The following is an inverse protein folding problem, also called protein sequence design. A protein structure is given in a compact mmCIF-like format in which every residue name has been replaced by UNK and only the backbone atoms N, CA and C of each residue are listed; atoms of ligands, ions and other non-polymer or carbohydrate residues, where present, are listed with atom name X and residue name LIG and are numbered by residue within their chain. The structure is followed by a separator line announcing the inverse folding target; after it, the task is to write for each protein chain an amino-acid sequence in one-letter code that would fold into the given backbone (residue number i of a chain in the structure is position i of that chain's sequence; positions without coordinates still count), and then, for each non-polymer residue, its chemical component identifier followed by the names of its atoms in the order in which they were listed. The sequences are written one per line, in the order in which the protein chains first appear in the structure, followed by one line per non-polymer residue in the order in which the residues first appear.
data_IF_774478081842
#
_entry.id   IF_774478081842
#
_cell.length_a   1.000
_cell.length_b   1.000
_cell.length_c   1.000
_cell.angle_alpha   90.00
_cell.angle_beta   90.00
_cell.angle_gamma   90.00
#
_symmetry.space_group_name_H-M   'P 1'
#
loop_
_entity.id
_entity.type
_entity.pdbx_description
1 polymer ?
#
# COMPACT_ATOMS: atom_id res chain seq x y z
N UNK A 1 -33.01 16.14 17.84
CA UNK A 1 -31.78 16.48 17.60
C UNK A 1 -30.47 15.01 17.03
N UNK A 2 -31.11 15.16 15.50
CA UNK A 2 -29.50 14.08 15.49
C UNK A 2 -28.44 14.46 14.59
N UNK A 3 -27.21 14.57 14.77
CA UNK A 3 -26.55 15.07 14.43
C UNK A 3 -25.90 13.85 13.90
N UNK A 4 -25.98 14.16 12.89
CA UNK A 4 -24.93 13.49 11.28
C UNK A 4 -24.23 13.70 10.69
N UNK A 5 -22.75 14.30 11.38
CA UNK A 5 -22.15 15.59 10.98
C UNK A 5 -20.60 14.00 10.17
N UNK A 6 -20.75 13.13 9.47
CA UNK A 6 -19.93 12.77 8.73
C UNK A 6 -19.56 13.34 7.54
N UNK A 7 -18.53 14.36 8.18
CA UNK A 7 -17.92 14.66 6.37
C UNK A 7 -16.84 13.91 5.96
N UNK A 8 -16.99 13.16 5.01
CA UNK A 8 -16.50 12.03 4.75
C UNK A 8 -15.23 12.96 3.56
N UNK A 9 -13.97 13.15 3.85
CA UNK A 9 -13.45 13.59 3.24
C UNK A 9 -12.76 12.79 1.63
N UNK A 10 -13.47 13.19 0.56
CA UNK A 10 -13.82 12.86 -0.70
C UNK A 10 -12.65 13.61 -1.26
N UNK A 11 -11.69 13.15 -1.52
CA UNK A 11 -10.59 13.79 -3.18
C UNK A 11 -10.96 13.40 -3.96
N UNK A 12 -11.57 14.66 -4.91
CA UNK A 12 -11.78 14.46 -6.48
C UNK A 12 -10.85 14.38 -7.44
N UNK A 13 -10.37 13.92 -8.22
CA UNK A 13 -9.27 13.64 -9.11
C UNK A 13 -9.71 13.42 -10.38
N UNK A 14 -9.51 14.76 -11.29
CA UNK A 14 -9.56 14.45 -12.97
C UNK A 14 -8.35 13.49 -13.58
N UNK A 15 -9.04 12.31 -13.73
CA UNK A 15 -8.00 11.44 -14.29
C UNK A 15 -8.08 11.84 -16.31
N UNK A 16 -6.95 11.88 -16.83
CA UNK A 16 -6.70 11.74 -18.26
C UNK A 16 -6.42 10.21 -18.35
N UNK A 17 -7.21 9.68 -19.48
CA UNK A 17 -7.31 8.60 -20.26
C UNK A 17 -7.41 8.06 -21.56
N UNK A 18 -6.89 7.23 -22.18
CA UNK A 18 -7.02 7.17 -24.02
C UNK A 18 -8.82 6.83 -24.20
N UNK A 19 -9.22 7.14 -25.06
CA UNK A 19 -10.46 6.91 -25.60
C UNK A 19 -10.91 5.45 -25.32
N UNK A 20 -10.25 4.38 -25.55
CA UNK A 20 -10.02 3.03 -26.14
C UNK A 20 -10.43 2.71 -24.62
N UNK A 21 -9.63 2.86 -23.57
CA UNK A 21 -9.60 2.87 -22.36
C UNK A 21 -11.19 3.10 -22.09
N UNK A 22 -11.62 4.00 -22.20
CA UNK A 22 -12.71 5.11 -21.52
C UNK A 22 -13.69 4.33 -22.16
N UNK A 23 -14.22 3.81 -23.30
CA UNK A 23 -15.20 3.32 -23.97
C UNK A 23 -15.06 1.15 -23.18
N UNK A 24 -13.43 1.24 -23.05
CA UNK A 24 -13.70 0.13 -22.55
C UNK A 24 -14.71 -0.25 -20.98
N UNK A 25 -13.66 0.77 -20.17
CA UNK A 25 -14.63 1.04 -18.86
C UNK A 25 -16.13 1.42 -18.84
N UNK A 26 -16.82 1.91 -20.02
CA UNK A 26 -18.18 2.26 -20.02
C UNK A 26 -18.70 1.01 -19.76
N UNK A 27 -18.37 -0.30 -21.04
CA UNK A 27 -18.84 -1.24 -21.06
C UNK A 27 -18.70 -1.80 -20.55
N UNK A 28 -18.04 -1.64 -19.26
CA UNK A 28 -17.57 -2.99 -18.46
C UNK A 28 -18.67 -1.64 -17.09
N UNK A 29 -19.19 -0.79 -16.75
CA UNK A 29 -19.39 -0.36 -16.00
C UNK A 29 -20.89 -0.78 -16.36
N UNK A 30 -21.35 -0.89 -17.84
CA UNK A 30 -22.83 -0.85 -18.31
C UNK A 30 -23.31 -2.40 -17.79
N UNK A 31 -22.13 -3.72 -18.08
CA UNK A 31 -22.45 -4.75 -18.12
C UNK A 31 -22.28 -5.07 -16.27
N UNK A 32 -21.85 -4.11 -15.35
CA UNK A 32 -21.82 -4.48 -14.14
C UNK A 32 -22.80 -3.82 -13.59
N UNK A 33 -23.60 -3.20 -14.53
CA UNK A 33 -24.77 -1.91 -13.78
C UNK A 33 -24.16 -1.42 -12.34
N UNK A 34 -23.19 -0.86 -12.78
CA UNK A 34 -21.88 -0.09 -11.49
C UNK A 34 -21.84 1.58 -12.58
N UNK A 35 -21.62 2.80 -11.52
CA UNK A 35 -21.19 3.69 -12.13
C UNK A 35 -19.52 3.56 -12.94
N UNK A 36 -19.60 4.35 -13.57
CA UNK A 36 -17.96 4.51 -13.95
C UNK A 36 -17.17 4.80 -13.01
N UNK A 37 -17.22 5.48 -12.15
CA UNK A 37 -16.43 6.11 -11.08
C UNK A 37 -15.97 4.83 -10.15
N UNK A 38 -17.00 3.53 -10.08
CA UNK A 38 -16.91 2.97 -9.11
C UNK A 38 -16.11 1.68 -9.82
N UNK A 39 -16.12 1.16 -11.03
CA UNK A 39 -15.76 0.88 -11.59
C UNK A 39 -14.04 1.15 -11.86
N UNK A 40 -13.76 2.06 -12.07
CA UNK A 40 -12.45 2.84 -11.78
C UNK A 40 -11.84 2.81 -10.42
N UNK A 41 -12.88 3.09 -8.99
CA UNK A 41 -12.46 3.02 -7.94
C UNK A 41 -12.06 1.71 -7.52
N UNK A 42 -12.91 0.50 -8.49
CA UNK A 42 -12.55 -1.00 -7.95
C UNK A 42 -11.29 -1.03 -8.37
N UNK A 43 -11.08 -0.62 -9.63
CA UNK A 43 -9.59 -0.98 -10.61
C UNK A 43 -8.22 -0.67 -9.47
N UNK A 44 -8.62 0.52 -9.13
CA UNK A 44 -7.52 1.69 -8.62
C UNK A 44 -7.38 1.20 -7.19
N UNK A 45 -8.25 0.61 -6.57
CA UNK A 45 -8.11 -0.26 -4.86
C UNK A 45 -7.21 -1.24 -5.37
N UNK A 46 -6.28 -0.97 -4.20
CA UNK A 46 -4.97 -1.74 -4.38
C UNK A 46 -4.94 -3.08 -3.99
N UNK A 47 -5.15 -4.03 -4.43
CA UNK A 47 -5.60 -5.60 -4.14
C UNK A 47 -5.21 -5.68 -2.35
N UNK A 48 -5.98 -6.08 -1.99
CA UNK A 48 -6.14 -5.70 0.10
C UNK A 48 -4.86 -5.86 0.22
N UNK A 49 -3.89 -4.79 0.36
CA UNK A 49 -2.69 -4.89 1.89
C UNK A 49 -3.58 -6.15 2.63
N UNK A 50 -3.29 -7.10 2.77
CA UNK A 50 -3.24 -8.04 3.79
C UNK A 50 -3.40 -7.22 4.77
N UNK A 51 -4.02 -7.15 6.07
CA UNK A 51 -3.62 -6.14 7.17
C UNK A 51 -3.68 -7.26 8.08
N UNK A 52 -1.93 -7.81 7.86
CA UNK A 52 -0.94 -8.57 8.40
C UNK A 52 -0.98 -8.21 9.74
N UNK A 53 -1.85 -8.93 10.91
CA UNK A 53 -2.47 -9.00 12.26
C UNK A 53 -0.88 -8.44 12.94
N UNK A 54 -0.96 -7.26 13.89
CA UNK A 54 0.15 -7.10 14.48
C UNK A 54 0.96 -8.49 15.13
N UNK A 55 -0.11 -9.35 15.49
CA UNK A 55 0.44 -11.19 16.21
C UNK A 55 1.50 -11.33 15.19
N UNK A 56 0.63 -11.27 13.74
CA UNK A 56 1.63 -11.81 12.57
C UNK A 56 2.77 -11.58 12.20
N UNK A 57 2.92 -10.02 12.38
CA UNK A 57 3.91 -8.85 12.46
C UNK A 57 5.57 -9.54 13.50
N UNK A 58 5.01 -9.26 14.24
CA UNK A 58 5.87 -9.75 15.71
C UNK A 58 6.36 -11.33 15.35
N UNK A 59 5.92 -12.52 15.07
CA UNK A 59 6.08 -13.00 14.98
C UNK A 59 7.05 -13.33 13.85
N UNK A 60 6.97 -12.87 12.70
CA UNK A 60 7.70 -12.58 11.47
C UNK A 60 8.97 -11.94 11.97
N UNK A 61 9.06 -10.76 13.18
CA UNK A 61 10.21 -9.99 13.20
C UNK A 61 10.92 -10.74 13.84
N UNK A 62 10.63 -12.04 14.81
CA UNK A 62 11.25 -12.71 15.76
C UNK A 62 11.68 -13.55 15.02
N UNK A 63 11.09 -14.03 13.95
CA UNK A 63 11.88 -15.36 13.33
C UNK A 63 12.87 -14.71 12.81
N UNK A 64 12.91 -13.14 11.95
CA UNK A 64 14.08 -12.94 11.38
C UNK A 64 15.16 -12.53 12.30
N UNK A 65 14.62 -11.79 13.48
CA UNK A 65 15.79 -11.82 14.85
C UNK A 65 16.65 -12.75 15.06
N UNK A 66 15.82 -14.23 14.94
CA UNK A 66 16.41 -15.53 15.51
C UNK A 66 17.80 -15.98 14.59
N UNK A 67 17.07 -15.77 13.17
CA UNK A 67 17.83 -16.10 11.93
C UNK A 67 19.12 -14.83 11.79
N UNK A 68 18.84 -14.14 11.87
CA UNK A 68 19.57 -12.54 11.87
C UNK A 68 21.07 -13.01 13.03
N UNK A 69 20.46 -14.02 14.44
CA UNK A 69 21.55 -13.38 15.53
C UNK A 69 22.65 -14.41 15.46
N UNK A 70 22.21 -15.16 13.84
CA UNK A 70 23.76 -15.85 13.86
C UNK A 70 24.87 -15.11 13.31
N UNK A 71 24.46 -14.19 12.29
CA UNK A 71 25.19 -13.28 11.64
C UNK A 71 25.38 -12.04 12.53
N UNK A 72 25.01 -11.56 13.65
CA UNK A 72 25.06 -10.06 14.05
C UNK A 72 25.68 -10.48 14.97
N UNK A 73 26.10 -11.39 15.79
CA UNK A 73 27.02 -11.78 17.05
C UNK A 73 28.42 -10.85 16.83
N UNK A 74 28.21 -10.13 17.50
CA UNK A 74 29.61 -8.73 17.18
C UNK A 74 29.60 -7.74 16.26
N UNK A 75 28.55 -7.75 15.69
CA UNK A 75 28.21 -6.90 14.94
C UNK A 75 28.29 -5.44 15.22
N UNK A 76 29.31 -4.50 14.78
CA UNK A 76 29.00 -3.01 15.31
C UNK A 76 28.31 -2.28 13.88
N UNK A 77 27.04 -2.15 14.44
CA UNK A 77 25.79 -1.51 13.21
C UNK A 77 26.65 -0.05 13.59
N UNK A 78 27.03 0.69 14.83
CA UNK A 78 27.69 1.78 14.11
C UNK A 78 28.41 2.03 13.42
N UNK A 79 29.82 1.27 13.23
CA UNK A 79 30.88 1.30 12.28
C UNK A 79 30.52 1.33 11.74
N UNK A 80 29.40 0.02 11.14
CA UNK A 80 29.18 -0.37 9.53
C UNK A 80 28.40 1.16 8.81
N UNK A 81 27.76 1.76 9.46
CA UNK A 81 26.88 2.92 8.99
C UNK A 81 27.99 4.33 9.08
N UNK A 82 28.95 4.20 9.58
CA UNK A 82 30.07 4.97 9.07
C UNK A 82 30.90 4.47 8.21
N UNK A 83 31.34 3.47 8.15
CA UNK A 83 31.91 3.01 7.04
C UNK A 83 31.30 3.41 5.59
N UNK A 84 29.62 2.89 5.55
CA UNK A 84 28.49 3.30 4.30
C UNK A 84 28.76 4.67 4.25
N UNK A 85 28.94 5.44 5.28
CA UNK A 85 28.66 7.38 4.98
C UNK A 85 30.31 7.27 4.38
N UNK A 86 31.13 6.71 4.80
CA UNK A 86 32.88 7.85 4.18
C UNK A 86 32.94 7.20 3.16
N UNK A 87 32.47 5.66 3.11
CA UNK A 87 33.65 4.86 1.55
C UNK A 87 32.39 4.95 0.38
N UNK A 88 31.12 5.12 0.56
CA UNK A 88 30.19 5.34 -0.61
C UNK A 88 30.60 6.48 -1.26
N UNK A 89 31.73 7.42 -1.08
CA UNK A 89 31.66 8.49 -1.96
C UNK A 89 33.14 8.27 -3.16
#
# INVERSE_FOLDING_TARGET
MIQLYYMSNYVTTNIRISEEDYLRLKQEAAKRRKSLSAVVREQLKDKSTSKISAEQLLKRIEKHARENAKYTKGFDSVKAIREMRYEGK
#
